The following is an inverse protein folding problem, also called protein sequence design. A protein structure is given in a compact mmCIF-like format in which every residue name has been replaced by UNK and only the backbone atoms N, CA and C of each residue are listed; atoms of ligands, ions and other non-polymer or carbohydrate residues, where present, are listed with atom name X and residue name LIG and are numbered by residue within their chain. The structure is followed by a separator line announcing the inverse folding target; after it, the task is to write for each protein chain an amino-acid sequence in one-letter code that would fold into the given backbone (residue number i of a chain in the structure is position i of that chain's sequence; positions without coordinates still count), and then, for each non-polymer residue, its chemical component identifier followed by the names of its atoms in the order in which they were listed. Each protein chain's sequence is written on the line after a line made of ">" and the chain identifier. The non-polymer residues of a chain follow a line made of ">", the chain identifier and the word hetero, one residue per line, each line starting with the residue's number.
data_IF_572797204817
#
_entry.id   IF_572797204817
#
_cell.length_a   1.000
_cell.length_b   1.000
_cell.length_c   1.000
_cell.angle_alpha   90.00
_cell.angle_beta   90.00
_cell.angle_gamma   90.00
#
_symmetry.space_group_name_H-M   'P 1'
#
loop_
_entity.id
_entity.type
_entity.pdbx_description
1 polymer ?
#
# COMPACT_ATOMS: atom_id res chain seq x y z
N UNK A 1 -39.80 1.76 -35.44
CA UNK A 1 -39.40 1.29 -33.76
C UNK A 1 -39.35 -0.10 -33.65
N UNK A 2 -39.05 -1.40 -33.99
CA UNK A 2 -38.89 -2.25 -33.66
C UNK A 2 -37.29 -2.46 -33.77
N UNK A 3 -36.72 -2.71 -35.23
CA UNK A 3 -35.85 -2.57 -35.60
C UNK A 3 -34.56 -1.84 -34.21
N UNK A 4 -35.12 -0.36 -34.82
CA UNK A 4 -33.68 0.23 -33.89
C UNK A 4 -33.88 -0.18 -32.42
N UNK A 5 -34.68 -0.65 -31.28
CA UNK A 5 -35.06 -0.85 -30.20
C UNK A 5 -34.10 -2.20 -30.25
N UNK A 6 -33.98 -3.26 -31.08
CA UNK A 6 -32.86 -4.66 -31.63
C UNK A 6 -31.45 -3.72 -31.41
N UNK A 7 -31.20 -3.21 -32.26
CA UNK A 7 -29.86 -2.69 -32.65
C UNK A 7 -29.59 -2.08 -31.10
N UNK A 8 -30.09 -1.12 -30.61
CA UNK A 8 -30.09 -0.75 -29.04
C UNK A 8 -29.30 -1.37 -28.35
N UNK A 9 -30.31 -2.74 -28.02
CA UNK A 9 -29.90 -3.58 -27.30
C UNK A 9 -28.81 -4.51 -27.55
N UNK A 10 -28.74 -4.92 -29.19
CA UNK A 10 -27.53 -5.61 -29.26
C UNK A 10 -26.13 -4.85 -29.26
N UNK A 11 -25.66 -3.01 -29.16
CA UNK A 11 -24.92 -2.53 -29.23
C UNK A 11 -25.02 -2.40 -27.24
N UNK A 12 -25.63 -2.71 -26.17
CA UNK A 12 -25.87 -2.78 -24.77
C UNK A 12 -25.04 -4.24 -24.81
N UNK A 13 -25.30 -4.84 -25.39
CA UNK A 13 -24.35 -6.78 -25.14
C UNK A 13 -23.39 -6.45 -25.62
N UNK A 14 -22.54 -5.83 -26.63
CA UNK A 14 -21.49 -5.77 -26.84
C UNK A 14 -20.49 -4.82 -25.80
N UNK A 15 -21.06 -4.04 -25.29
CA UNK A 15 -20.32 -3.06 -24.07
C UNK A 15 -19.81 -4.13 -22.76
N UNK A 16 -20.70 -5.01 -22.85
CA UNK A 16 -20.34 -6.00 -21.84
C UNK A 16 -18.76 -6.24 -21.56
N UNK A 17 -17.84 -6.25 -21.07
CA UNK A 17 -16.53 -6.71 -21.28
C UNK A 17 -16.52 -7.06 -19.26
N UNK A 18 -16.17 -8.36 -19.70
CA UNK A 18 -15.47 -8.99 -17.66
C UNK A 18 -14.47 -7.61 -17.63
N UNK A 19 -14.79 -7.20 -16.49
CA UNK A 19 -13.83 -6.35 -15.38
C UNK A 19 -13.28 -7.72 -14.50
N UNK A 20 -12.04 -8.20 -15.21
CA UNK A 20 -11.03 -8.75 -13.95
C UNK A 20 -10.16 -8.26 -12.78
N UNK A 21 -10.84 -8.50 -11.75
CA UNK A 21 -9.61 -8.06 -10.47
C UNK A 21 -9.21 -9.19 -10.33
N UNK A 22 -7.82 -8.49 -10.24
CA UNK A 22 -6.48 -9.36 -9.94
C UNK A 22 -6.06 -8.80 -8.49
N UNK A 23 -6.46 -10.56 -7.67
CA UNK A 23 -5.92 -10.01 -6.31
C UNK A 23 -4.21 -10.39 -6.80
N UNK A 24 -3.79 -8.83 -5.64
CA UNK A 24 -2.25 -9.17 -6.00
C UNK A 24 -1.90 -10.19 -4.56
N UNK A 25 -1.47 -11.32 -5.30
CA UNK A 25 -0.47 -12.14 -4.46
C UNK A 25 -0.13 -11.95 -3.11
N UNK A 26 -0.23 -11.70 -1.38
CA UNK A 26 0.55 -11.29 -0.99
C UNK A 26 2.08 -11.53 -1.21
N UNK A 27 2.88 -10.92 -1.17
CA UNK A 27 4.45 -11.46 -1.11
C UNK A 27 4.82 -11.43 -0.08
N UNK A 28 5.76 -12.68 -0.08
CA UNK A 28 6.57 -12.23 1.56
C UNK A 28 7.96 -11.20 1.14
N UNK A 29 7.95 -10.55 2.23
CA UNK A 29 9.52 -9.58 2.29
C UNK A 29 10.28 -10.38 1.86
N UNK A 30 10.62 -11.69 2.45
CA UNK A 30 11.83 -12.16 2.18
C UNK A 30 12.40 -13.12 0.80
N UNK A 31 10.77 -12.56 0.05
CA UNK A 31 11.49 -13.03 -1.35
C UNK A 31 11.81 -11.82 -1.82
N UNK A 32 11.89 -10.36 -1.67
CA UNK A 32 11.77 -9.05 -2.00
C UNK A 32 12.91 -8.44 -1.64
N UNK A 33 13.37 -9.07 -0.35
CA UNK A 33 14.75 -8.44 0.43
C UNK A 33 15.64 -9.72 0.38
N UNK A 34 17.08 -10.04 -0.05
CA UNK A 34 17.87 -10.74 -0.24
C UNK A 34 18.61 -10.91 1.13
N UNK A 35 19.22 -11.86 1.98
CA UNK A 35 19.76 -11.78 2.91
C UNK A 35 21.42 -10.82 3.06
N UNK A 36 21.43 -10.60 1.57
CA UNK A 36 22.79 -9.39 1.70
C UNK A 36 22.30 -7.89 1.72
N UNK A 37 21.12 -7.97 1.26
CA UNK A 37 20.66 -6.49 1.41
C UNK A 37 19.70 -6.36 2.95
N UNK A 38 19.32 -7.55 3.43
CA UNK A 38 19.12 -7.80 5.03
C UNK A 38 20.58 -7.09 6.00
N UNK A 39 21.47 -8.01 5.78
CA UNK A 39 22.55 -7.62 6.24
C UNK A 39 23.24 -6.09 6.22
N UNK A 40 22.81 -5.37 5.24
CA UNK A 40 23.20 -4.04 5.23
C UNK A 40 22.40 -3.17 6.92
N UNK A 41 21.41 -3.40 7.19
CA UNK A 41 20.93 -2.89 8.38
C UNK A 41 21.52 -3.94 9.57
N UNK A 42 22.05 -2.80 10.47
CA UNK A 42 22.66 -2.79 11.54
C UNK A 42 21.58 -3.17 13.00
N UNK A 43 20.24 -2.30 12.69
CA UNK A 43 19.25 -3.24 13.58
C UNK A 43 18.02 -2.44 12.58
N UNK A 44 16.62 -2.63 13.60
CA UNK A 44 15.09 -2.64 13.56
C UNK A 44 14.91 -0.94 12.88
N UNK A 45 15.82 0.33 13.97
CA UNK A 45 15.47 1.03 13.23
C UNK A 45 15.82 1.40 12.13
N UNK A 46 17.33 0.89 11.29
CA UNK A 46 17.66 1.20 10.37
C UNK A 46 16.85 0.86 9.02
N UNK A 47 16.34 -0.86 9.37
CA UNK A 47 15.71 -1.20 8.31
C UNK A 47 14.25 -0.26 8.31
N UNK A 48 13.42 -0.15 9.38
CA UNK A 48 12.29 1.11 9.26
C UNK A 48 12.92 2.45 8.55
N UNK A 49 13.63 3.18 8.56
CA UNK A 49 14.39 4.60 7.70
C UNK A 49 14.62 3.90 6.72
N UNK A 50 14.97 2.98 5.94
CA UNK A 50 15.07 2.72 4.85
C UNK A 50 14.20 1.82 4.21
N UNK A 51 13.10 1.47 4.76
CA UNK A 51 11.48 1.23 4.10
C UNK A 51 11.52 1.93 3.31
N UNK A 52 10.54 1.76 2.09
CA UNK A 52 9.61 2.22 1.58
C UNK A 52 8.91 3.22 1.90
N UNK A 53 8.84 4.65 1.76
CA UNK A 53 7.50 5.85 2.42
C UNK A 53 6.24 5.28 2.06
N UNK A 54 5.12 5.29 2.54
CA UNK A 54 3.88 5.44 1.77
C UNK A 54 3.06 6.36 3.19
N UNK A 55 2.09 7.15 2.32
CA UNK A 55 1.13 8.50 2.40
C UNK A 55 0.34 8.16 2.38
N UNK A 56 -0.64 8.07 3.74
CA UNK A 56 -2.28 9.00 3.56
C UNK A 56 -2.58 9.98 3.96
N UNK A 57 -3.83 10.37 3.46
CA UNK A 57 -4.10 11.43 3.46
C UNK A 57 -5.13 11.08 4.60
N UNK A 58 -5.49 11.57 5.68
CA UNK A 58 -6.13 11.93 7.16
C UNK A 58 -6.85 13.07 7.44
N UNK A 59 -7.78 12.43 8.06
CA UNK A 59 -8.29 14.22 7.99
C UNK A 59 -7.43 15.32 9.45
N UNK A 60 -8.01 16.60 8.80
CA UNK A 60 -7.01 17.72 9.32
C UNK A 60 -8.32 17.58 10.73
N UNK A 61 -7.28 18.00 11.85
CA UNK A 61 -8.00 18.40 13.27
C UNK A 61 -8.46 19.66 13.11
N UNK A 62 -9.31 19.94 14.40
CA UNK A 62 -10.47 21.53 14.56
C UNK A 62 -8.80 22.34 14.67
N UNK A 63 -8.03 22.02 15.38
CA UNK A 63 -6.30 22.86 15.22
C UNK A 63 -6.04 23.28 14.06
N UNK A 64 -5.51 22.14 13.01
CA UNK A 64 -5.16 22.42 11.83
C UNK A 64 -5.76 23.36 10.89
N UNK A 65 -7.34 23.06 10.76
CA UNK A 65 -8.26 24.42 10.18
C UNK A 65 -8.68 25.57 10.59
N UNK A 66 -8.16 25.99 12.00
CA UNK A 66 -8.59 26.94 12.57
C UNK A 66 -7.15 27.71 12.34
N UNK A 67 -5.94 27.00 11.94
CA UNK A 67 -4.30 27.69 12.23
C UNK A 67 -4.44 27.79 10.29
N UNK A 68 -5.06 26.95 9.01
CA UNK A 68 -4.58 26.79 8.08
C UNK A 68 -5.98 26.94 6.94
N UNK A 69 -7.15 26.87 7.03
CA UNK A 69 -9.15 27.83 6.72
C UNK A 69 -9.28 25.86 6.49
N UNK A 70 -10.50 26.16 5.71
CA UNK A 70 -11.13 25.06 5.96
C UNK A 70 -10.69 24.31 4.11
N UNK A 71 -9.70 24.66 3.87
CA UNK A 71 -9.24 24.11 2.23
C UNK A 71 -8.28 23.00 2.88
N UNK A 72 -7.42 22.71 4.08
CA UNK A 72 -6.49 22.55 4.81
C UNK A 72 -6.76 20.92 4.31
N UNK A 73 -5.55 20.27 3.77
CA UNK A 73 -5.13 18.92 3.66
C UNK A 73 -4.00 18.23 4.27
N UNK A 74 -4.07 17.28 5.83
CA UNK A 74 -3.20 16.79 5.99
C UNK A 74 -2.76 15.48 5.45
N UNK A 75 -1.73 14.75 5.86
CA UNK A 75 -0.76 13.54 5.08
C UNK A 75 0.04 13.31 6.38
N UNK A 76 -0.13 11.84 6.00
CA UNK A 76 0.76 11.36 6.93
C UNK A 76 1.77 10.31 6.11
N UNK A 77 3.09 10.14 6.34
CA UNK A 77 3.80 9.60 5.60
C UNK A 77 4.71 8.22 6.77
N UNK A 78 4.43 7.73 6.21
CA UNK A 78 4.81 6.61 7.13
C UNK A 78 6.03 5.10 6.74
N UNK A 79 6.40 3.91 7.34
CA UNK A 79 7.27 3.37 6.53
C UNK A 79 6.17 2.28 5.88
N UNK A 80 6.33 1.29 5.18
CA UNK A 80 5.85 0.16 4.48
C UNK A 80 6.75 -0.83 4.61
N UNK A 81 7.23 -1.73 5.82
CA UNK A 81 7.82 -2.99 6.28
C UNK A 81 7.89 -3.91 5.33
N UNK A 82 6.46 -4.38 4.94
CA UNK A 82 6.28 -5.84 4.66
C UNK A 82 6.09 -5.77 3.25
N UNK A 83 5.98 -4.55 2.71
CA UNK A 83 6.49 -3.83 0.84
C UNK A 83 4.97 -4.16 0.38
N UNK A 84 3.60 -4.02 1.00
CA UNK A 84 2.21 -4.45 1.36
C UNK A 84 1.49 -3.15 0.00
N UNK A 85 2.03 -2.12 0.69
CA UNK A 85 1.25 -0.56 0.10
C UNK A 85 0.66 -0.03 0.74
N UNK A 86 0.79 -0.49 2.13
CA UNK A 86 0.21 -0.21 3.74
C UNK A 86 1.26 0.29 4.33
N UNK A 87 0.83 1.98 4.87
CA UNK A 87 1.57 2.29 6.19
C UNK A 87 1.81 1.55 7.28
N UNK A 88 2.74 1.34 7.89
CA UNK A 88 2.99 -0.08 9.20
C UNK A 88 3.20 0.76 10.62
N UNK A 89 2.76 0.10 11.57
CA UNK A 89 3.05 0.73 12.76
C UNK A 89 4.15 0.19 13.33
N UNK A 90 4.80 0.67 14.09
CA UNK A 90 5.91 0.30 14.78
C UNK A 90 5.90 -1.14 14.71
N UNK A 91 5.04 -1.65 15.71
CA UNK A 91 5.03 -2.99 16.00
C UNK A 91 4.83 -4.07 14.94
N UNK A 92 4.40 -3.46 13.81
CA UNK A 92 4.15 -4.98 12.30
C UNK A 92 5.96 -5.07 12.25
N UNK A 93 6.15 -3.20 11.52
CA UNK A 93 7.77 -3.21 10.97
C UNK A 93 8.92 -3.91 12.28
N UNK A 94 8.61 -4.22 13.65
CA UNK A 94 9.44 -4.85 14.04
C UNK A 94 9.00 -6.28 13.86
N UNK A 95 8.11 -7.21 13.83
CA UNK A 95 7.75 -7.98 13.42
C UNK A 95 8.63 -8.58 12.47
N UNK A 96 8.20 -7.57 11.58
CA UNK A 96 8.55 -7.82 10.06
C UNK A 96 10.51 -7.98 9.68
N UNK A 97 11.22 -7.11 10.57
CA UNK A 97 12.12 -7.24 10.88
C UNK A 97 13.18 -8.79 11.50
N UNK A 98 12.26 -9.04 12.70
CA UNK A 98 12.37 -10.38 13.37
C UNK A 98 12.01 -11.18 12.53
N UNK A 99 11.37 -11.21 11.86
CA UNK A 99 10.97 -12.45 10.87
C UNK A 99 12.04 -12.89 9.63
N UNK A 100 12.81 -11.68 9.26
CA UNK A 100 14.03 -11.96 8.11
C UNK A 100 15.22 -12.14 9.02
N UNK A 101 15.02 -11.45 9.86
CA UNK A 101 16.83 -11.86 11.09
C UNK A 101 15.93 -13.37 11.17
N UNK A 102 15.04 -14.34 11.98
CA UNK A 102 15.19 -15.18 12.23
C UNK A 102 15.37 -15.91 10.85
N UNK A 103 14.86 -15.77 9.81
CA UNK A 103 15.85 -16.52 8.04
C UNK A 103 16.87 -16.20 8.25
N UNK A 104 17.92 -15.29 7.82
CA UNK A 104 18.79 -15.05 7.57
C UNK A 104 20.17 -15.40 8.33
N UNK A 105 20.10 -14.92 9.29
CA UNK A 105 20.82 -14.79 10.90
C UNK A 105 20.65 -16.05 11.80
N UNK A 106 19.95 -16.56 11.94
CA UNK A 106 19.77 -17.80 12.32
C UNK A 106 19.81 -19.27 11.85
#
# INVERSE_FOLDING_TARGET
>A
MKITVVFIVVLLLLTATDVFSFEAKKVDVGDLISKEQFSLYKDVGEFIEHSPKFTIEVKPEPEDIAEYGTDVVKSLTGSDCDRDGIMDDNAKCNAVYYKLWMRYER
#
